data_IF_764779534280
#
_entry.id   IF_764779534280
#
_cell.length_a   1.000
_cell.length_b   1.000
_cell.length_c   1.000
_cell.angle_alpha   90.00
_cell.angle_beta   90.00
_cell.angle_gamma   90.00
#
_symmetry.space_group_name_H-M   'P 1'
#
loop_
_entity.id
_entity.type
_entity.pdbx_description
1 polymer ?
#
# COMPACT_ATOMS: atom_id res chain seq x y z
N UNK A 1 -8.80 -1.43 -6.56
CA UNK A 1 -7.25 -0.88 -7.46
C UNK A 1 -5.96 -1.61 -6.21
N UNK A 2 -5.03 -2.87 -7.37
CA UNK A 2 -3.92 -3.38 -6.48
C UNK A 2 -2.99 -2.67 -6.84
N UNK A 3 -2.34 -2.18 -6.04
CA UNK A 3 -0.57 -1.47 -6.34
C UNK A 3 0.19 -2.73 -6.68
N UNK A 4 1.13 -2.18 -7.64
CA UNK A 4 2.78 -3.01 -8.13
C UNK A 4 3.04 -3.91 -6.95
N UNK A 5 3.26 -3.39 -5.82
CA UNK A 5 3.81 -4.23 -4.79
C UNK A 5 2.44 -4.99 -4.17
N UNK A 6 1.26 -5.19 -4.16
CA UNK A 6 0.19 -6.04 -3.63
C UNK A 6 -0.61 -5.46 -2.89
N UNK A 7 -0.43 -4.12 -2.17
CA UNK A 7 -1.28 -3.60 -1.89
C UNK A 7 -2.55 -2.81 -2.28
N UNK A 8 -3.66 -2.85 -1.85
CA UNK A 8 -4.79 -2.58 -2.06
C UNK A 8 -5.37 -0.76 -1.65
N UNK A 9 -4.77 -0.19 -3.37
CA UNK A 9 -5.18 1.10 -2.97
C UNK A 9 -6.31 1.62 -2.63
N UNK A 10 -7.68 0.59 -3.16
CA UNK A 10 -8.80 1.34 -3.02
C UNK A 10 -9.31 1.30 -1.71
N UNK A 11 -8.40 0.61 -0.94
CA UNK A 11 -9.33 0.31 0.47
C UNK A 11 -8.66 1.27 1.56
N UNK A 12 -7.37 1.94 0.69
CA UNK A 12 -6.11 2.92 1.59
C UNK A 12 -7.32 4.39 1.89
N UNK A 13 -6.62 4.60 3.30
CA UNK A 13 -7.27 5.98 3.79
C UNK A 13 -6.93 7.08 3.16
N UNK A 14 -5.29 7.10 2.58
CA UNK A 14 -5.12 7.47 1.92
C UNK A 14 -5.50 7.80 0.60
N UNK A 15 -6.40 7.25 -0.22
CA UNK A 15 -6.94 7.04 -1.59
C UNK A 15 -7.91 7.97 -1.58
N UNK A 16 -7.47 8.94 -2.68
CA UNK A 16 -8.11 10.51 -2.83
C UNK A 16 -9.73 9.85 -2.92
N UNK A 17 -10.11 8.94 -4.00
CA UNK A 17 -11.61 7.97 -3.88
C UNK A 17 -12.01 7.79 -2.43
N UNK A 18 -11.32 7.77 -1.57
CA UNK A 18 -11.96 7.57 0.21
C UNK A 18 -11.81 8.79 1.12
N UNK A 19 -11.12 9.81 0.59
CA UNK A 19 -11.27 10.97 1.53
C UNK A 19 -12.36 12.10 0.95
N UNK A 20 -13.18 12.80 1.84
CA UNK A 20 -14.44 13.14 2.00
C UNK A 20 -13.96 14.40 2.23
N UNK A 21 -13.40 14.44 3.80
CA UNK A 21 -13.39 15.82 4.00
C UNK A 21 -11.51 16.46 4.88
N UNK A 22 -11.37 17.14 5.78
CA UNK A 22 -10.33 16.92 6.86
C UNK A 22 -10.69 15.80 7.97
N UNK A 23 -11.64 15.38 8.13
CA UNK A 23 -11.67 14.83 9.16
C UNK A 23 -10.54 13.03 8.77
N UNK A 24 -10.86 12.62 7.59
CA UNK A 24 -11.05 11.47 7.01
C UNK A 24 -9.19 11.49 6.56
N UNK A 25 -8.74 12.92 6.33
CA UNK A 25 -7.30 13.01 6.37
C UNK A 25 -6.37 12.97 7.34
N UNK A 26 -6.95 13.56 8.72
CA UNK A 26 -6.54 13.42 9.68
C UNK A 26 -6.40 11.91 10.85
N UNK A 27 -7.90 11.20 10.19
CA UNK A 27 -7.80 9.66 10.92
C UNK A 27 -6.56 9.02 9.83
N UNK A 28 -6.49 9.22 8.24
CA UNK A 28 -5.27 8.42 7.77
C UNK A 28 -3.89 8.86 8.29
N UNK A 29 -3.52 9.79 8.26
CA UNK A 29 -2.40 10.60 9.05
C UNK A 29 -2.00 9.78 10.45
N UNK A 30 -3.12 9.86 11.20
CA UNK A 30 -2.75 9.37 13.18
C UNK A 30 -2.63 7.96 12.11
N UNK A 31 -3.36 7.33 11.65
CA UNK A 31 -3.17 5.57 11.39
C UNK A 31 -2.12 5.12 10.88
N UNK A 32 -1.78 6.08 9.82
CA UNK A 32 0.03 5.35 9.11
C UNK A 32 0.98 5.68 10.36
N UNK A 33 1.19 6.73 11.07
CA UNK A 33 1.73 7.49 11.70
C UNK A 33 1.81 5.41 13.25
N UNK A 34 1.01 5.55 13.46
CA UNK A 34 0.72 4.65 14.17
C UNK A 34 0.80 3.40 14.33
N UNK A 35 0.56 2.75 13.30
CA UNK A 35 1.13 1.10 12.56
C UNK A 35 2.16 1.06 11.51
N UNK A 36 2.27 1.90 10.53
CA UNK A 36 3.64 1.86 9.77
C UNK A 36 4.46 2.67 10.02
N UNK A 37 4.38 3.87 11.20
CA UNK A 37 5.54 4.44 11.77
C UNK A 37 5.67 5.85 10.43
N UNK A 38 4.72 5.48 9.46
CA UNK A 38 4.96 6.64 8.54
C UNK A 38 4.26 8.20 8.69
N UNK A 39 5.07 8.80 8.94
CA UNK A 39 4.77 10.46 8.98
C UNK A 39 4.26 11.02 7.34
N UNK A 40 2.75 11.34 7.26
CA UNK A 40 2.27 11.91 6.68
C UNK A 40 1.16 13.24 7.00
N UNK A 41 1.99 13.91 6.88
CA UNK A 41 1.19 15.56 6.98
C UNK A 41 -0.31 15.71 6.34
N UNK A 42 -1.49 15.74 7.84
CA UNK A 42 -3.10 16.17 7.11
C UNK A 42 -2.88 16.66 5.53
N UNK A 43 -2.04 17.50 5.57
CA UNK A 43 -2.80 17.98 4.32
C UNK A 43 -2.30 17.55 3.14
N UNK A 44 -1.05 16.75 3.20
CA UNK A 44 -0.78 15.73 2.38
C UNK A 44 -1.33 14.49 1.78
N UNK A 45 -2.47 14.20 2.87
CA UNK A 45 -2.73 13.06 2.85
C UNK A 45 -3.60 13.05 1.36
N UNK A 46 -3.21 12.68 0.57
CA UNK A 46 -4.09 12.46 -0.97
C UNK A 46 -3.31 11.86 -1.69
N UNK A 47 -3.66 10.79 -2.27
CA UNK A 47 -3.19 9.56 -3.15
C UNK A 47 -3.59 9.25 -4.23
N UNK A 48 -3.09 9.03 -5.66
CA UNK A 48 -4.20 7.94 -6.73
C UNK A 48 -3.68 6.61 -6.99
N UNK A 49 -2.68 6.52 -6.03
CA UNK A 49 -2.22 4.77 -6.27
C UNK A 49 -0.81 5.24 -7.12
N UNK A 50 -0.18 4.17 -7.50
CA UNK A 50 0.76 3.83 -8.09
C UNK A 50 0.84 3.60 -9.38
N UNK A 51 -0.13 3.37 -9.85
CA UNK A 51 -0.79 2.22 -11.40
C UNK A 51 -1.24 4.41 -12.19
N UNK A 52 -1.58 5.07 -11.44
CA UNK A 52 -1.47 6.47 -11.89
C UNK A 52 -0.03 6.84 -11.82
N UNK A 53 0.02 7.84 -12.95
CA UNK A 53 1.65 9.07 -13.30
C UNK A 53 1.12 9.87 -12.02
N UNK A 54 2.56 10.05 -11.67
CA UNK A 54 2.48 11.23 -10.76
C UNK A 54 2.12 12.54 -11.70
N UNK A 55 1.16 13.08 -10.46
CA UNK A 55 0.84 15.03 -10.98
C UNK A 55 0.30 15.72 -10.01
N UNK A 56 -0.23 16.52 -10.28
CA UNK A 56 -0.86 17.58 -9.32
C UNK A 56 -1.39 17.45 -8.10
N UNK A 57 0.15 17.19 -7.34
CA UNK A 57 -0.42 16.77 -5.96
C UNK A 57 -1.04 15.54 -5.59
N UNK A 58 -0.94 14.64 -6.11
CA UNK A 58 -1.11 13.33 -5.82
C UNK A 58 -0.17 12.41 -5.77
N UNK A 59 0.67 12.31 -5.02
CA UNK A 59 1.72 11.70 -4.76
C UNK A 59 1.79 10.13 -3.67
N UNK A 60 1.76 9.36 -3.97
CA UNK A 60 2.12 8.24 -3.05
C UNK A 60 3.51 8.28 -2.68
N UNK A 61 3.80 8.04 -1.19
CA UNK A 61 4.62 8.39 -0.16
C UNK A 61 5.88 8.32 -0.20
N UNK A 62 5.99 6.68 -0.96
CA UNK A 62 8.05 6.43 -1.89
C UNK A 62 8.12 7.36 -2.91
N UNK A 63 8.71 7.75 -2.72
CA UNK A 63 9.07 8.62 -4.08
C UNK A 63 10.16 7.76 -4.79
N UNK A 64 10.78 6.90 -4.56
CA UNK A 64 12.72 6.24 -4.87
C UNK A 64 11.70 4.89 -4.99
N UNK A 65 10.43 4.18 -5.04
CA UNK A 65 10.11 2.82 -4.73
C UNK A 65 10.84 2.49 -6.43
N UNK A 66 11.17 1.30 -5.75
CA UNK A 66 12.32 0.59 -6.94
C UNK A 66 11.34 -0.55 -7.81
N UNK A 67 9.98 -0.85 -6.62
CA UNK A 67 9.33 -1.81 -7.10
C UNK A 67 8.13 -1.42 -8.20
N UNK A 68 8.08 0.31 -8.06
CA UNK A 68 7.24 0.69 -9.16
C UNK A 68 8.41 0.66 -10.38
N UNK A 69 9.14 1.08 -10.24
CA UNK A 69 10.08 0.95 -11.57
C UNK A 69 10.49 -0.33 -12.31
N UNK A 70 10.81 -1.34 -11.38
CA UNK A 70 10.66 -2.76 -12.05
C UNK A 70 9.77 -2.92 -12.79
N UNK A 71 8.52 -2.62 -12.14
CA UNK A 71 7.25 -2.98 -12.62
C UNK A 71 6.95 -2.37 -14.16
N UNK A 72 6.99 -1.13 -13.73
CA UNK A 72 7.13 -0.87 -15.72
C UNK A 72 8.01 -1.06 -16.24
N UNK A 73 8.88 -1.11 -16.19
CA UNK A 73 10.15 -1.65 -17.24
C UNK A 73 10.32 -2.99 -17.67
N UNK A 74 9.23 -3.60 -16.45
CA UNK A 74 8.46 -5.20 -16.97
C UNK A 74 7.41 -5.07 -17.56
N UNK A 75 6.67 -3.87 -17.87
CA UNK A 75 5.37 -3.90 -18.35
C UNK A 75 4.35 -4.72 -17.53
N UNK A 76 4.17 -4.86 -16.52
CA UNK A 76 3.57 -5.83 -15.43
C UNK A 76 2.85 -4.99 -14.53
N UNK A 77 1.71 -5.39 -14.12
CA UNK A 77 0.16 -4.59 -13.59
C UNK A 77 0.77 -5.08 -12.14
N UNK A 78 1.31 -6.12 -11.61
CA UNK A 78 1.61 -6.15 -10.25
C UNK A 78 2.63 -7.02 -10.39
N UNK A 79 3.53 -7.32 -9.05
CA UNK A 79 4.51 -7.97 -8.98
C UNK A 79 3.73 -9.52 -9.48
N UNK A 80 2.80 -9.85 -8.68
CA UNK A 80 2.37 -10.95 -8.86
C UNK A 80 2.28 -12.07 -10.20
N UNK A 81 2.13 -10.90 -11.47
CA UNK A 81 2.91 -11.74 -12.50
C UNK A 81 4.08 -11.30 -12.93
N UNK A 82 5.45 -11.41 -12.20
CA UNK A 82 6.58 -11.66 -12.09
C UNK A 82 7.14 -13.30 -12.43
N UNK A 83 7.70 -13.83 -13.35
CA UNK A 83 8.17 -14.93 -12.75
C UNK A 83 9.21 -15.33 -12.26
N UNK A 84 9.92 -14.46 -11.78
CA UNK A 84 10.75 -14.06 -10.57
C UNK A 84 9.97 -14.12 -9.26
N UNK A 85 8.69 -13.87 -9.42
CA UNK A 85 8.16 -13.69 -7.93
C UNK A 85 8.46 -15.00 -6.84
N UNK A 86 8.54 -14.68 -5.28
CA UNK A 86 9.07 -13.53 -5.05
C UNK A 86 10.66 -13.22 -5.33
N UNK A 87 11.26 -12.25 -6.31
CA UNK A 87 12.27 -12.10 -5.93
C UNK A 87 13.09 -10.65 -4.94
N UNK A 88 13.99 -10.55 -4.77
CA UNK A 88 14.54 -10.55 -3.41
C UNK A 88 13.87 -8.76 -3.28
N UNK A 89 13.40 -7.87 -4.36
CA UNK A 89 13.06 -6.70 -3.88
C UNK A 89 12.00 -6.75 -3.15
N UNK A 90 10.83 -8.11 -4.29
CA UNK A 90 9.20 -8.27 -3.08
C UNK A 90 9.96 -9.02 -1.85
N UNK A 91 11.10 -10.02 -1.56
CA UNK A 91 11.34 -10.72 -0.49
C UNK A 91 11.45 -9.38 0.22
N UNK A 92 11.95 -8.42 0.54
CA UNK A 92 12.36 -7.55 1.36
C UNK A 92 11.17 -6.92 1.79
N UNK A 93 10.26 -6.11 0.96
CA UNK A 93 8.84 -5.71 0.62
C UNK A 93 8.05 -6.54 1.71
N UNK A 94 7.88 -7.85 1.54
CA UNK A 94 6.82 -8.58 1.83
C UNK A 94 7.03 -9.03 3.50
N UNK A 95 8.47 -9.12 3.89
CA UNK A 95 9.02 -9.28 5.30
C UNK A 95 8.87 -8.04 5.68
N UNK A 96 8.88 -7.04 5.64
CA UNK A 96 9.05 -5.32 6.47
C UNK A 96 6.74 -5.55 6.57
N UNK A 97 6.50 -5.58 5.50
CA UNK A 97 4.79 -5.70 5.58
C UNK A 97 4.47 -6.92 6.43
N UNK A 98 4.90 -8.49 6.81
CA UNK A 98 4.89 -8.97 7.52
C UNK A 98 4.96 -8.89 8.86
N UNK A 99 6.45 -8.41 8.82
CA UNK A 99 6.47 -7.76 10.43
C UNK A 99 5.68 -6.49 11.49
N UNK A 100 5.13 -5.73 10.07
CA UNK A 100 4.23 -4.55 11.08
C UNK A 100 3.12 -4.97 11.03
N UNK A 101 2.39 -6.04 10.04
CA UNK A 101 0.82 -6.79 10.67
C UNK A 101 0.70 -7.47 11.93
N UNK A 102 2.20 -8.47 11.82
CA UNK A 102 2.41 -9.41 13.03
C UNK A 102 2.14 -8.74 14.59
N UNK A 103 3.34 -7.71 14.27
CA UNK A 103 3.69 -6.65 15.35
C UNK A 103 2.56 -5.92 15.68
N UNK A 104 1.32 -5.73 15.24
CA UNK A 104 -0.04 -4.68 15.42
C UNK A 104 -1.57 -5.45 15.17
N UNK A 105 -1.39 -6.78 14.79
CA UNK A 105 -2.52 -7.62 14.87
C UNK A 105 -3.46 -7.64 16.30
N UNK A 106 -2.66 -7.95 17.28
CA UNK A 106 -3.25 -8.34 18.53
C UNK A 106 -3.26 -7.02 18.91
N UNK A 107 -3.37 -5.74 19.09
CA UNK A 107 -3.81 -4.40 19.59
C UNK A 107 -4.32 -3.23 18.46
N UNK A 108 -4.46 -4.28 17.41
CA UNK A 108 -5.36 -3.09 16.25
C UNK A 108 -7.41 -3.99 16.59
N UNK A 109 -7.93 -2.84 17.15
CA UNK A 109 -9.32 -3.30 16.71
C UNK A 109 -9.67 -3.64 15.18
N UNK A 110 -11.23 -4.63 15.05
CA UNK A 110 -11.46 -4.80 13.60
C UNK A 110 -11.49 -3.81 12.85
N UNK A 111 -11.77 -2.35 13.37
CA UNK A 111 -12.14 -1.58 12.10
C UNK A 111 -10.89 -1.13 11.74
N UNK A 112 -9.54 -1.14 12.69
CA UNK A 112 -8.41 -0.80 12.69
C UNK A 112 -7.90 -1.62 11.63
N UNK A 113 -7.80 -3.15 11.68
CA UNK A 113 -7.88 -4.21 11.43
C UNK A 113 -7.67 -4.30 9.42
N UNK A 114 -9.05 -4.04 9.17
CA UNK A 114 -9.64 -4.23 8.39
C UNK A 114 -8.90 -2.70 7.41
N UNK A 115 -8.49 -1.43 8.02
CA UNK A 115 -8.29 -0.46 7.31
C UNK A 115 -6.43 0.32 6.89
N UNK A 116 -6.31 -0.31 8.09
CA UNK A 116 -4.82 0.07 8.20
C UNK A 116 -4.10 -1.69 8.14
N UNK A 117 -4.11 -2.47 8.36
CA UNK A 117 -3.50 -3.61 8.00
C UNK A 117 -4.03 -4.67 6.79
N UNK A 118 -4.87 -5.21 6.69
CA UNK A 118 -5.63 -6.05 5.94
C UNK A 118 -5.41 -6.00 4.35
N UNK A 119 -5.30 -4.27 4.23
CA UNK A 119 -5.28 -3.80 2.57
C UNK A 119 -3.55 -4.07 2.08
N UNK A 120 -3.14 -3.99 3.39
CA UNK A 120 -1.50 -3.79 2.86
C UNK A 120 -0.81 -5.16 3.42
N UNK A 121 -1.73 -6.02 3.24
CA UNK A 121 -0.83 -7.50 3.85
C UNK A 121 -0.53 -8.12 2.16
N UNK A 122 0.68 -7.32 1.72
CA UNK A 122 1.04 -7.20 0.25
C UNK A 122 1.30 -8.57 0.01
N UNK A 123 1.73 -9.92 0.84
CA UNK A 123 1.59 -11.36 0.13
C UNK A 123 0.39 -11.96 -0.12
N UNK A 124 -0.88 -11.95 1.14
CA UNK A 124 -1.96 -12.45 0.67
C UNK A 124 -2.78 -11.72 -0.69
N UNK A 125 -2.46 -10.59 -0.86
CA UNK A 125 -3.13 -9.84 -1.67
C UNK A 125 -2.52 -10.62 -3.59
N UNK A 126 -1.17 -10.49 -3.00
CA UNK A 126 -0.23 -10.73 -4.18
C UNK A 126 -0.82 -12.85 -4.57
N UNK A 127 -0.51 -13.25 -3.68
CA UNK A 127 -1.06 -14.50 -3.75
C UNK A 127 -2.66 -15.07 -3.97
N UNK A 128 -2.96 -14.52 -3.86
CA UNK A 128 -4.71 -14.71 -4.02
C UNK A 128 -4.92 -14.09 -5.92
N UNK A 129 -4.18 -12.73 -6.39
CA UNK A 129 -3.82 -12.20 -7.44
C UNK A 129 -3.09 -13.20 -8.42
N UNK A 130 -2.07 -14.33 -8.10
CA UNK A 130 -1.16 -15.03 -8.68
C UNK A 130 -2.69 -16.61 -9.10
N UNK A 131 -3.50 -16.83 -7.93
CA UNK A 131 -4.18 -18.03 -8.03
C UNK A 131 -5.87 -17.86 -8.88
N UNK A 132 -5.81 -16.70 -9.03
CA UNK A 132 -7.12 -16.51 -9.94
C UNK A 132 -6.95 -16.35 -11.59
N UNK A 133 -5.49 -16.61 -11.62
CA UNK A 133 -5.35 -16.59 -13.35
C UNK A 133 -5.17 -18.24 -13.97
#
# INVERSE_FOLDING_TARGET
MMARCGFQCDRCPMFDGNIKDQKDRAVASAGWRHYWNLSVPVNDVRCKGCLEPRGEGYEYPDKACKIKVCAEDKKLDHCGQCKDYPCSMMSQRLQYCDMVIETNLARANDSDRAKFLEPFDARKNIDVARNMK
#
